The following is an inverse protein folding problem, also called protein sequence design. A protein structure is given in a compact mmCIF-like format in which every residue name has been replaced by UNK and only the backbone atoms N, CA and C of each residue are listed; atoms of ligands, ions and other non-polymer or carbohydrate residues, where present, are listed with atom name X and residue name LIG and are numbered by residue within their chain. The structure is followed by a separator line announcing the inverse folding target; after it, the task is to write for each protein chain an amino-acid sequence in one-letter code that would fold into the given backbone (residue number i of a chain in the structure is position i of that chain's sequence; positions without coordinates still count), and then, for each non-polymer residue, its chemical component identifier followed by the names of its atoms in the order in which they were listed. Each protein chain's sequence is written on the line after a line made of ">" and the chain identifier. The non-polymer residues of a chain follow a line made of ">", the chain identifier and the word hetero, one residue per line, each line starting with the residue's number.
data_IF_775314406201
#
_entry.id   IF_775314406201
#
_cell.length_a   1.000
_cell.length_b   1.000
_cell.length_c   1.000
_cell.angle_alpha   90.00
_cell.angle_beta   90.00
_cell.angle_gamma   90.00
#
_symmetry.space_group_name_H-M   'P 1'
#
loop_
_entity.id
_entity.type
_entity.pdbx_description
1 polymer ?
#
# COMPACT_ATOMS: atom_id res chain seq x y z
N UNK A 1 18.05 10.47 -4.39
CA UNK A 1 17.08 10.76 -3.02
C UNK A 1 17.55 10.29 -1.91
N UNK A 2 17.23 11.16 -0.64
CA UNK A 2 17.72 10.72 0.45
C UNK A 2 16.76 9.42 0.70
N UNK A 3 16.98 8.90 2.09
CA UNK A 3 15.98 7.58 2.21
C UNK A 3 14.54 7.88 2.63
N UNK A 4 14.25 9.31 3.60
CA UNK A 4 13.12 9.91 3.40
C UNK A 4 12.19 10.11 2.15
N UNK A 5 12.91 10.90 1.16
CA UNK A 5 12.24 11.41 -0.34
C UNK A 5 12.43 9.85 -1.00
N UNK A 6 13.01 8.95 -0.82
CA UNK A 6 13.12 7.75 -1.70
C UNK A 6 11.59 6.97 -1.55
N UNK A 7 11.44 6.93 -0.41
CA UNK A 7 10.25 6.35 0.13
C UNK A 7 9.01 6.98 0.41
N UNK A 8 8.87 8.32 0.35
CA UNK A 8 7.44 9.17 -0.38
C UNK A 8 7.32 9.00 -1.95
N UNK A 9 8.66 8.85 -2.26
CA UNK A 9 8.41 8.50 -4.22
C UNK A 9 7.61 7.13 -4.49
N UNK A 10 8.24 6.21 -3.59
CA UNK A 10 7.78 5.22 -3.42
C UNK A 10 6.35 5.02 -2.97
N UNK A 11 5.77 5.81 -1.98
CA UNK A 11 4.25 5.80 -1.59
C UNK A 11 4.07 6.72 -2.62
N UNK A 12 4.20 7.54 -2.96
CA UNK A 12 3.59 7.94 -4.56
C UNK A 12 3.64 6.85 -5.43
N UNK A 13 4.43 6.63 -5.96
CA UNK A 13 4.65 5.41 -7.04
C UNK A 13 2.83 4.32 -7.21
N UNK A 14 2.95 3.91 -5.56
CA UNK A 14 1.64 2.89 -5.29
C UNK A 14 0.53 3.79 -5.78
N UNK A 15 0.17 5.32 -5.22
CA UNK A 15 -1.15 5.76 -5.73
C UNK A 15 -1.24 5.84 -6.85
N UNK A 16 -0.21 6.75 -7.70
CA UNK A 16 -0.23 6.70 -9.21
C UNK A 16 -0.67 5.39 -10.15
N UNK A 17 -0.13 4.18 -9.58
CA UNK A 17 -0.20 2.97 -10.50
C UNK A 17 -1.98 3.02 -9.77
N UNK A 18 -2.67 2.81 -8.69
CA UNK A 18 -3.88 2.69 -8.22
C UNK A 18 -4.51 3.93 -8.97
N UNK A 19 -3.96 4.86 -9.42
CA UNK A 19 -5.18 6.15 -9.98
C UNK A 19 -5.05 5.28 -11.56
N UNK A 20 -3.63 4.57 -12.09
CA UNK A 20 -3.68 4.31 -13.39
C UNK A 20 -4.78 3.34 -13.47
N UNK A 21 -5.12 2.36 -12.42
CA UNK A 21 -5.48 1.56 -12.86
C UNK A 21 -7.30 1.72 -12.83
N UNK A 22 -7.54 2.73 -11.59
CA UNK A 22 -8.61 3.46 -11.97
C UNK A 22 -9.45 3.88 -13.55
N UNK A 23 -8.49 4.16 -14.27
CA UNK A 23 -8.33 5.08 -15.79
C UNK A 23 -8.84 3.22 -16.23
N UNK A 24 -7.70 2.61 -16.18
CA UNK A 24 -8.00 1.37 -17.06
C UNK A 24 -9.34 1.14 -16.94
N UNK A 25 -10.14 1.06 -15.73
CA UNK A 25 -10.88 -0.04 -15.39
C UNK A 25 -12.04 0.81 -16.03
N UNK A 26 -12.31 2.25 -16.43
CA UNK A 26 -13.08 2.93 -17.05
C UNK A 26 -13.38 2.42 -18.75
N UNK A 27 -11.91 2.43 -19.12
CA UNK A 27 -12.13 1.45 -20.75
C UNK A 27 -11.91 0.04 -20.56
N UNK A 28 -12.29 -0.39 -19.87
CA UNK A 28 -12.39 -2.65 -19.66
C UNK A 28 -14.22 -1.99 -19.43
N UNK A 29 -14.68 -0.93 -19.16
CA UNK A 29 -16.37 -1.15 -18.46
C UNK A 29 -16.43 -1.68 -17.18
N UNK A 30 -15.22 -1.71 -16.83
CA UNK A 30 -15.18 -2.05 -14.88
C UNK A 30 -15.54 -1.12 -13.92
N UNK A 31 -16.88 -1.10 -13.39
CA UNK A 31 -16.95 -0.49 -12.57
C UNK A 31 -16.03 -0.35 -11.00
N UNK A 32 -15.34 0.48 -10.74
CA UNK A 32 -14.64 0.67 -9.29
C UNK A 32 -14.90 0.19 -8.04
N UNK A 33 -16.13 -0.19 -7.84
CA UNK A 33 -17.16 -0.85 -6.59
C UNK A 33 -17.08 -2.67 -6.89
N UNK A 34 -16.50 -3.02 -7.91
CA UNK A 34 -16.22 -4.33 -8.19
C UNK A 34 -14.88 -4.63 -7.81
N UNK A 35 -13.93 -4.01 -6.97
CA UNK A 35 -12.68 -4.24 -6.62
C UNK A 35 -13.14 -4.82 -5.10
N UNK A 36 -14.21 -4.60 -4.80
CA UNK A 36 -14.34 -4.87 -3.23
C UNK A 36 -15.04 -6.14 -3.13
N UNK A 37 -14.81 -6.81 -2.06
CA UNK A 37 -15.56 -8.17 -1.78
C UNK A 37 -17.06 -7.96 -2.08
N UNK A 38 -18.05 -6.64 -1.58
CA UNK A 38 -19.21 -5.91 -1.89
C UNK A 38 -19.75 -6.20 -2.50
N UNK A 39 -19.13 -6.17 -3.77
CA UNK A 39 -19.98 -6.35 -4.76
C UNK A 39 -20.17 -7.64 -5.29
N UNK A 40 -21.56 -8.03 -5.93
CA UNK A 40 -21.97 -9.13 -6.25
C UNK A 40 -22.92 -8.81 -7.48
N UNK A 41 -22.89 -9.93 -8.71
CA UNK A 41 -23.14 -9.87 -10.01
C UNK A 41 -22.14 -10.08 -11.18
N UNK A 42 -22.96 -10.47 -12.37
CA UNK A 42 -22.19 -10.54 -13.69
C UNK A 42 -21.00 -9.98 -14.13
N UNK A 43 -21.56 -8.35 -13.53
CA UNK A 43 -20.40 -7.88 -14.20
C UNK A 43 -19.62 -7.57 -13.16
N UNK A 44 -19.18 -8.22 -12.25
CA UNK A 44 -18.32 -8.14 -10.77
C UNK A 44 -17.75 -9.39 -10.83
N UNK A 45 -18.03 -10.62 -11.51
CA UNK A 45 -17.40 -12.01 -11.39
C UNK A 45 -16.63 -12.37 -12.60
N UNK A 46 -15.03 -12.06 -11.90
CA UNK A 46 -14.17 -12.44 -12.97
C UNK A 46 -13.58 -11.92 -13.88
N UNK A 47 -13.92 -10.36 -13.94
CA UNK A 47 -13.28 -9.83 -14.96
C UNK A 47 -11.34 -10.30 -14.79
N UNK A 48 -10.82 -11.00 -15.20
CA UNK A 48 -9.45 -11.02 -15.47
C UNK A 48 -8.20 -9.53 -15.11
N UNK A 49 -9.00 -8.67 -15.42
CA UNK A 49 -8.81 -7.41 -15.33
C UNK A 49 -8.48 -7.09 -13.62
N UNK A 50 -10.00 -7.02 -12.97
CA UNK A 50 -9.53 -6.95 -11.83
C UNK A 50 -8.47 -8.11 -10.93
N UNK A 51 -8.03 -9.08 -11.55
CA UNK A 51 -7.24 -9.93 -10.67
C UNK A 51 -5.90 -9.38 -10.83
N UNK A 52 -5.70 -8.91 -11.96
CA UNK A 52 -4.68 -8.41 -12.77
C UNK A 52 -4.12 -7.16 -12.45
N UNK A 53 -5.25 -6.22 -12.28
CA UNK A 53 -5.04 -4.80 -11.09
C UNK A 53 -4.61 -5.29 -9.74
N UNK A 54 -5.55 -6.29 -8.77
CA UNK A 54 -4.77 -6.47 -7.79
C UNK A 54 -3.35 -7.03 -7.40
N UNK A 55 -3.38 -7.33 -8.30
CA UNK A 55 -1.85 -8.14 -8.53
C UNK A 55 -0.61 -7.25 -8.80
N UNK A 56 -1.06 -6.32 -9.67
CA UNK A 56 -0.05 -5.20 -10.29
C UNK A 56 0.19 -4.09 -8.64
N UNK A 57 -0.91 -3.58 -8.25
CA UNK A 57 -1.08 -3.01 -6.58
C UNK A 57 0.13 -3.83 -5.83
N UNK A 58 -0.55 -4.86 -5.27
CA UNK A 58 0.23 -5.34 -4.40
C UNK A 58 1.99 -5.88 -4.79
N UNK A 59 1.89 -5.96 -5.79
CA UNK A 59 3.77 -5.95 -6.68
C UNK A 59 4.36 -4.43 -6.44
N UNK A 60 3.71 -3.42 -6.65
CA UNK A 60 4.22 -2.23 -6.23
C UNK A 60 3.92 -1.74 -4.26
N UNK A 61 3.06 -2.46 -3.79
CA UNK A 61 2.82 -2.59 -2.43
C UNK A 61 4.18 -3.44 -1.95
N UNK A 62 4.61 -4.38 -2.23
CA UNK A 62 5.54 -5.08 -1.64
C UNK A 62 7.01 -4.72 -1.84
N UNK A 63 7.25 -3.77 -3.19
CA UNK A 63 8.49 -2.78 -3.42
C UNK A 63 8.39 -2.30 -2.71
N UNK A 64 7.45 -1.22 -1.81
CA UNK A 64 7.23 -0.10 -0.93
C UNK A 64 7.90 -0.42 0.67
N UNK A 65 7.01 -1.75 0.87
CA UNK A 65 7.33 -2.48 2.35
C UNK A 65 8.72 -2.97 2.00
N UNK A 66 9.68 -3.63 1.45
CA UNK A 66 10.47 -3.83 1.49
C UNK A 66 11.69 -2.70 1.27
N UNK A 67 11.34 -1.31 0.50
CA UNK A 67 12.14 -0.26 1.09
C UNK A 67 11.79 0.45 2.32
N UNK A 68 10.99 0.29 2.94
CA UNK A 68 10.70 0.73 4.09
C UNK A 68 11.69 -0.35 5.41
N UNK A 69 12.09 -1.75 4.71
CA UNK A 69 12.52 -2.74 5.78
C UNK A 69 13.85 -2.28 5.60
N UNK A 70 14.60 -1.99 4.62
CA UNK A 70 15.70 -1.46 4.06
C UNK A 70 15.99 -0.13 4.60
N UNK A 71 15.07 0.75 4.54
CA UNK A 71 15.88 1.86 5.33
C UNK A 71 15.51 1.69 6.84
N UNK A 72 14.60 1.09 7.61
CA UNK A 72 14.49 1.16 8.96
C UNK A 72 15.89 0.25 9.48
N UNK A 73 16.26 -1.07 8.76
CA UNK A 73 17.78 -1.40 8.63
C UNK A 73 19.17 -0.57 8.78
N UNK A 74 18.78 0.39 7.86
CA UNK A 74 20.17 1.34 8.17
C UNK A 74 20.10 2.61 8.79
N UNK A 75 18.79 3.08 9.50
CA UNK A 75 18.79 3.64 10.49
C UNK A 75 18.58 2.55 12.20
N UNK A 76 18.68 1.28 12.14
CA UNK A 76 18.98 0.61 13.45
C UNK A 76 19.78 1.21 14.71
N UNK A 77 20.91 1.85 14.40
CA UNK A 77 21.99 2.38 14.84
C UNK A 77 22.11 4.20 15.45
N UNK A 78 21.31 4.40 13.96
CA UNK A 78 21.25 6.16 14.41
C UNK A 78 19.77 6.60 13.88
N UNK A 79 18.81 6.39 13.94
CA UNK A 79 17.31 6.49 13.30
C UNK A 79 16.60 6.81 14.95
N UNK A 80 16.19 8.16 15.06
CA UNK A 80 15.46 8.77 15.64
C UNK A 80 13.75 7.55 16.34
N UNK A 81 13.34 7.88 16.80
CA UNK A 81 11.92 7.23 16.97
C UNK A 81 10.73 8.13 15.78
N UNK A 82 11.00 9.53 15.51
CA UNK A 82 10.51 10.26 14.70
C UNK A 82 10.54 9.92 13.56
N UNK A 83 12.16 9.21 13.09
CA UNK A 83 12.42 8.74 11.64
C UNK A 83 10.99 7.31 11.45
N UNK A 84 10.95 6.92 12.26
CA UNK A 84 10.22 5.09 12.38
C UNK A 84 9.06 5.43 12.29
N UNK A 85 8.45 6.55 12.85
CA UNK A 85 6.89 7.04 13.18
C UNK A 85 6.76 7.70 11.55
N UNK A 86 7.36 8.37 11.16
CA UNK A 86 7.48 8.89 9.71
C UNK A 86 7.44 7.76 9.12
N UNK A 87 8.04 6.86 8.68
CA UNK A 87 7.69 5.48 8.05
C UNK A 87 6.59 4.87 8.19
N UNK A 88 5.89 4.83 9.44
CA UNK A 88 4.55 4.24 9.82
C UNK A 88 3.84 5.30 9.22
N UNK A 89 3.13 6.28 9.15
CA UNK A 89 2.52 7.41 8.47
C UNK A 89 2.10 6.98 7.02
N UNK A 90 3.60 6.72 5.97
CA UNK A 90 3.88 6.15 4.72
C UNK A 90 3.12 5.22 4.89
N UNK A 91 3.71 4.03 5.88
CA UNK A 91 2.74 2.93 5.23
C UNK A 91 1.43 2.98 5.52
N UNK A 92 0.96 3.37 6.53
CA UNK A 92 -0.59 3.85 6.82
C UNK A 92 -1.09 4.93 5.30
N UNK A 93 -0.41 6.01 4.71
CA UNK A 93 -0.83 6.26 3.89
C UNK A 93 -1.56 5.79 2.39
N UNK A 94 0.10 4.92 2.55
CA UNK A 94 -0.52 4.04 1.06
C UNK A 94 -1.62 3.02 1.63
N UNK A 95 -1.96 2.50 2.85
CA UNK A 95 -2.63 0.97 3.13
C UNK A 95 -4.21 1.34 2.89
N UNK A 96 -4.25 2.88 3.03
CA UNK A 96 -6.00 2.95 2.28
C UNK A 96 -6.39 3.22 0.86
N UNK A 97 -5.47 3.96 0.30
CA UNK A 97 -5.50 3.51 -1.23
C UNK A 97 -5.60 1.80 -2.01
N UNK A 98 -4.71 1.19 -0.85
CA UNK A 98 -5.01 -0.15 -1.17
C UNK A 98 -6.07 -0.86 -0.94
N UNK A 99 -6.52 -0.94 0.80
CA UNK A 99 -7.67 -1.29 0.68
C UNK A 99 -8.89 -0.55 -0.48
N UNK A 100 -8.78 0.49 -0.65
CA UNK A 100 -9.74 0.81 -1.86
C UNK A 100 -9.96 0.20 -2.91
N UNK A 101 -9.21 -0.78 -3.14
CA UNK A 101 -8.70 -1.53 -4.56
C UNK A 101 -8.96 -3.04 -4.25
N UNK A 102 -9.61 -3.17 -3.12
CA UNK A 102 -10.12 -4.80 -2.38
C UNK A 102 -8.54 -5.41 -2.01
N UNK A 103 -7.67 -4.87 -1.51
CA UNK A 103 -6.59 -5.91 -0.91
C UNK A 103 -6.62 -5.65 0.32
N UNK A 104 -7.44 -6.48 1.22
CA UNK A 104 -7.89 -6.32 2.28
C UNK A 104 -7.61 -6.26 3.80
N UNK A 105 -8.26 -5.55 4.29
CA UNK A 105 -8.01 -4.76 5.82
C UNK A 105 -6.58 -3.84 5.98
N UNK A 106 -5.82 -3.93 4.92
CA UNK A 106 -4.52 -2.93 5.17
C UNK A 106 -4.66 -1.91 5.72
N UNK A 107 -5.22 -0.93 6.21
CA UNK A 107 -5.44 -0.11 7.34
C UNK A 107 -5.44 -0.32 8.54
N UNK A 108 -5.93 -1.43 8.64
CA UNK A 108 -6.25 -2.11 9.54
C UNK A 108 -5.01 -2.93 10.24
N UNK A 109 -4.81 -4.34 9.64
CA UNK A 109 -3.62 -4.17 10.19
C UNK A 109 -2.50 -3.67 10.38
N UNK A 110 -2.06 -2.61 9.52
CA UNK A 110 -1.17 -1.81 9.85
C UNK A 110 -0.89 -1.07 11.45
N UNK A 111 -2.08 -0.70 11.58
CA UNK A 111 -2.50 -0.18 12.77
C UNK A 111 -2.52 -0.99 14.06
N UNK A 112 -2.82 -2.23 13.73
CA UNK A 112 -2.93 -3.65 14.72
C UNK A 112 -1.60 -3.93 15.05
N UNK A 113 -0.21 -3.85 14.05
CA UNK A 113 0.72 -3.97 14.12
C UNK A 113 1.53 -3.15 15.14
N UNK A 114 1.38 -1.93 15.82
CA UNK A 114 1.86 -1.08 16.20
C UNK A 114 1.42 -1.22 17.83
N UNK A 115 0.50 -2.39 18.15
CA UNK A 115 0.26 -2.61 19.46
C UNK A 115 0.72 -3.11 19.95
N UNK A 116 1.44 -4.28 19.20
CA UNK A 116 2.50 -5.10 19.48
C UNK A 116 3.80 -4.69 19.30
N UNK A 117 4.32 -4.09 18.33
CA UNK A 117 5.24 -3.80 17.80
C UNK A 117 5.27 -2.20 17.04
N UNK A 118 5.44 -1.03 18.59
CA UNK A 118 5.44 0.33 18.49
C UNK A 118 6.61 0.68 17.48
N UNK A 119 6.52 2.08 16.79
CA UNK A 119 7.29 2.20 15.18
C UNK A 119 8.49 3.42 15.58
N UNK A 120 8.88 2.71 17.27
CA UNK A 120 10.15 3.70 17.87
C UNK A 120 11.56 3.43 17.76
N UNK A 121 11.24 2.44 17.16
CA UNK A 121 13.05 1.56 16.79
C UNK A 121 12.81 0.36 15.37
N UNK A 122 13.92 0.23 15.07
CA UNK A 122 13.87 -0.46 13.34
C UNK A 122 13.71 -2.17 13.57
N UNK A 123 13.56 -2.69 14.63
CA UNK A 123 12.33 -3.82 14.98
C UNK A 123 11.07 -4.23 15.00
N UNK A 124 10.70 -2.75 15.38
CA UNK A 124 9.10 -2.67 15.47
C UNK A 124 8.59 -2.31 13.56
#
# INVERSE_FOLDING_TARGET
>A
LTGKARLESSAKEIKDEINKLKQEAIGEGVNFSAFTDKATGSGVAGSQFIFKAKIRATDAALKFVTAIKEEAEKLKESGSSGAFSAMYDLMLDVSEPLEKIGVGEMTKTVSAGIVENPPTTAQG
#
